data_IF_204454005245
#
_entry.id   IF_204454005245
#
_cell.length_a   1.000
_cell.length_b   1.000
_cell.length_c   1.000
_cell.angle_alpha   90.00
_cell.angle_beta   90.00
_cell.angle_gamma   90.00
#
_symmetry.space_group_name_H-M   'P 1'
#
loop_
_entity.id
_entity.type
_entity.pdbx_description
1 polymer ?
#
# COMPACT_ATOMS: atom_id res chain seq x y z
N UNK A 1 13.84 -5.08 -23.00
CA UNK A 1 13.27 -3.66 -22.46
C UNK A 1 12.85 -3.82 -21.30
N UNK A 2 13.50 -3.86 -20.25
CA UNK A 2 11.95 -3.36 -18.83
C UNK A 2 10.61 -2.72 -19.43
N UNK A 3 9.65 -2.79 -20.27
CA UNK A 3 8.46 -1.75 -20.03
C UNK A 3 8.22 -1.38 -18.58
N UNK A 4 8.69 -0.14 -18.23
CA UNK A 4 8.16 0.63 -17.39
C UNK A 4 7.07 0.87 -17.68
N UNK A 5 5.92 -0.13 -17.12
CA UNK A 5 4.38 0.44 -16.95
C UNK A 5 4.54 -0.04 -15.50
N UNK A 6 4.22 1.28 -14.97
CA UNK A 6 3.09 1.70 -13.92
C UNK A 6 3.68 3.11 -13.05
N UNK A 7 2.59 3.60 -13.35
CA UNK A 7 3.06 5.42 -12.34
C UNK A 7 2.72 5.18 -11.66
N UNK A 8 2.69 4.21 -10.79
CA UNK A 8 3.17 4.12 -8.99
C UNK A 8 1.78 4.69 -8.68
N UNK A 9 0.37 4.22 -8.61
CA UNK A 9 -0.66 4.79 -8.75
C UNK A 9 -1.65 3.92 -7.67
N UNK A 10 -1.36 4.93 -6.32
CA UNK A 10 -1.88 4.19 -5.05
C UNK A 10 -3.18 4.48 -5.08
N UNK A 11 -3.76 3.35 -4.61
CA UNK A 11 -5.54 3.59 -4.42
C UNK A 11 -5.81 3.43 -2.62
N UNK A 12 -6.37 3.89 -1.81
CA UNK A 12 -6.68 3.18 -0.56
C UNK A 12 -8.26 3.60 -0.25
N UNK A 13 -8.99 2.67 0.40
CA UNK A 13 -10.48 2.92 1.04
C UNK A 13 -10.47 1.89 2.08
N UNK A 14 -11.02 2.65 3.47
CA UNK A 14 -11.93 2.67 3.97
C UNK A 14 -12.84 1.86 4.30
N UNK A 15 -13.56 0.13 4.28
CA UNK A 15 -14.69 0.27 4.88
C UNK A 15 -14.52 -0.77 5.73
N UNK A 16 -15.89 -0.44 6.64
CA UNK A 16 -16.58 -1.57 8.01
C UNK A 16 -15.10 -2.30 8.92
N UNK A 17 -14.71 -1.24 9.18
CA UNK A 17 -12.97 -2.17 9.83
C UNK A 17 -12.14 -2.50 9.27
N UNK A 18 -11.67 -2.28 8.02
CA UNK A 18 -10.91 -2.55 7.16
C UNK A 18 -10.22 -1.56 6.51
N UNK A 19 -8.97 -1.52 5.91
CA UNK A 19 -8.33 -0.63 5.16
C UNK A 19 -7.64 -1.33 3.73
N UNK A 20 -8.36 -1.35 2.36
CA UNK A 20 -8.01 -1.86 1.55
C UNK A 20 -6.58 -0.77 1.28
N UNK A 21 -6.03 -1.47 0.19
CA UNK A 21 -4.44 -0.45 -0.45
C UNK A 21 -4.06 -1.33 -1.84
N UNK A 22 -4.59 -0.54 -2.29
CA UNK A 22 -3.78 -1.06 -3.65
C UNK A 22 -2.78 0.09 -4.31
N UNK A 23 -1.93 -0.91 -4.88
CA UNK A 23 -0.61 -0.15 -5.96
C UNK A 23 0.31 -0.68 -7.01
N UNK A 24 0.18 -0.72 -8.11
CA UNK A 24 0.38 -1.30 -9.00
C UNK A 24 0.08 -2.66 -8.80
N UNK A 25 0.68 -3.44 -8.72
CA UNK A 25 0.36 -4.79 -8.57
C UNK A 25 0.70 -5.23 -7.11
N UNK A 26 0.36 -4.82 -5.89
CA UNK A 26 0.23 -4.82 -4.63
C UNK A 26 -0.93 -4.64 -4.07
N UNK A 27 -1.83 -5.90 -3.70
CA UNK A 27 -3.12 -5.34 -2.37
C UNK A 27 -2.84 -5.73 -1.36
N UNK A 28 -3.49 -4.85 -0.81
CA UNK A 28 -2.88 -5.01 1.12
C UNK A 28 -4.24 -4.76 2.02
N UNK A 29 -4.24 -5.41 2.92
CA UNK A 29 -5.35 -4.84 3.99
C UNK A 29 -4.70 -5.20 5.43
N UNK A 30 -5.54 -3.62 6.10
CA UNK A 30 -5.12 -3.83 7.26
C UNK A 30 -6.17 -4.25 7.86
N UNK A 31 -6.36 -4.71 9.06
CA UNK A 31 -7.25 -5.36 9.78
C UNK A 31 -6.88 -5.89 11.30
N UNK A 32 -7.25 -5.54 12.46
CA UNK A 32 -8.49 -4.35 12.67
C UNK A 32 -8.36 -3.12 11.85
N UNK A 33 -8.84 -2.37 11.54
CA UNK A 33 -8.81 -1.14 11.47
C UNK A 33 -9.87 -0.58 12.00
N UNK A 34 -9.91 1.07 12.44
CA UNK A 34 -10.94 2.04 13.62
C UNK A 34 -12.40 1.50 12.61
N UNK A 35 -13.37 0.97 13.20
CA UNK A 35 -14.47 0.63 12.43
C UNK A 35 -15.32 2.61 12.46
N UNK A 36 -15.35 3.24 12.76
CA UNK A 36 -16.20 5.01 12.50
C UNK A 36 -15.12 5.25 11.58
N UNK A 37 -13.54 4.71 10.72
CA UNK A 37 -12.51 5.62 9.83
C UNK A 37 -13.60 5.22 8.56
N UNK A 38 -14.19 6.42 7.50
CA UNK A 38 -14.64 6.28 6.39
C UNK A 38 -13.64 7.22 5.87
N UNK A 39 -12.79 6.51 5.15
CA UNK A 39 -11.88 7.05 4.22
C UNK A 39 -11.51 6.41 2.88
N UNK A 40 -10.59 7.55 1.76
CA UNK A 40 -9.88 6.94 0.66
C UNK A 40 -8.93 7.90 0.13
N UNK A 41 -7.83 7.59 -0.50
CA UNK A 41 -6.69 7.89 -0.74
C UNK A 41 -6.50 7.44 -2.44
N UNK A 42 -6.18 8.39 -2.84
CA UNK A 42 -5.41 8.58 -4.16
C UNK A 42 -4.22 9.34 -4.63
N UNK A 43 -3.10 8.77 -4.58
CA UNK A 43 -1.80 9.38 -4.68
C UNK A 43 -1.00 8.84 -5.78
N UNK A 44 0.28 9.42 -6.19
CA UNK A 44 1.16 9.21 -7.25
C UNK A 44 2.48 9.18 -7.03
N UNK A 45 3.52 8.47 -6.67
CA UNK A 45 4.70 8.25 -6.85
C UNK A 45 5.70 7.64 -7.64
N UNK A 46 7.09 6.97 -6.98
CA UNK A 46 7.66 6.63 -8.05
C UNK A 46 7.53 5.11 -8.35
N UNK A 47 7.95 4.15 -9.50
CA UNK A 47 7.88 2.85 -9.54
C UNK A 47 8.17 1.88 -8.67
N UNK A 48 7.12 1.18 -7.81
CA UNK A 48 7.51 0.27 -6.94
C UNK A 48 8.16 -0.48 -6.88
N UNK A 49 9.60 -0.43 -5.48
CA UNK A 49 10.19 -1.34 -5.69
C UNK A 49 10.43 -3.16 -6.27
N UNK A 50 11.51 -3.91 -6.01
CA UNK A 50 11.02 -5.09 -6.28
C UNK A 50 10.87 -6.09 -4.83
N UNK A 51 10.22 -6.32 -4.71
CA UNK A 51 9.02 -6.77 -2.99
C UNK A 51 8.84 -8.13 -3.29
N UNK A 52 8.62 -9.16 -2.31
CA UNK A 52 8.51 -10.36 -1.66
C UNK A 52 6.74 -10.56 -2.97
N UNK A 53 6.77 -12.23 -2.44
CA UNK A 53 5.24 -12.47 -3.19
C UNK A 53 4.36 -11.93 -2.36
N UNK A 54 4.19 -12.00 -0.71
CA UNK A 54 3.67 -11.79 0.22
C UNK A 54 4.15 -11.20 1.09
N UNK A 55 3.75 -10.60 2.67
CA UNK A 55 4.45 -10.06 3.93
C UNK A 55 3.65 -9.08 4.77
N UNK A 56 4.20 -8.27 5.69
CA UNK A 56 3.75 -7.39 6.45
C UNK A 56 4.39 -5.79 6.06
N UNK A 57 3.41 -5.05 6.03
CA UNK A 57 3.85 -3.71 5.49
C UNK A 57 3.29 -2.57 6.62
N UNK A 58 4.41 -1.67 6.56
CA UNK A 58 3.53 -0.11 7.49
C UNK A 58 2.73 0.72 6.66
N UNK A 59 2.13 1.40 6.71
CA UNK A 59 1.35 2.71 5.47
C UNK A 59 1.55 3.30 6.50
N UNK A 60 1.64 4.77 6.42
CA UNK A 60 1.93 6.25 6.98
C UNK A 60 0.80 7.17 5.85
N UNK A 61 -0.35 7.63 6.32
CA UNK A 61 -0.87 8.91 5.33
C UNK A 61 -0.89 9.87 6.30
N UNK A 62 -0.34 10.99 5.49
CA UNK A 62 0.13 12.38 5.95
C UNK A 62 -1.08 12.73 5.34
N UNK A 63 -1.18 14.39 5.32
CA UNK A 63 -2.34 15.05 4.81
C UNK A 63 -1.92 15.14 3.07
N UNK A 64 -0.85 15.11 2.31
CA UNK A 64 -0.69 15.16 1.76
C UNK A 64 0.09 13.67 0.50
N UNK A 65 0.79 13.28 1.67
CA UNK A 65 1.21 12.20 1.76
C UNK A 65 1.21 10.81 1.94
N UNK A 66 1.91 9.52 1.43
CA UNK A 66 2.28 8.36 1.73
C UNK A 66 3.29 7.90 1.85
N UNK A 67 3.76 7.45 2.34
CA UNK A 67 5.11 6.52 2.50
C UNK A 67 4.38 4.61 2.85
N UNK A 68 5.03 3.56 1.87
CA UNK A 68 4.30 2.38 2.01
C UNK A 68 6.25 1.35 2.52
N UNK A 69 5.96 1.33 3.74
CA UNK A 69 7.21 0.30 4.12
C UNK A 69 7.22 -1.22 4.52
N UNK A 70 8.09 -1.92 4.03
CA UNK A 70 7.80 -3.59 4.65
C UNK A 70 8.80 -3.49 5.30
N UNK A 71 8.24 -5.20 6.00
CA UNK A 71 9.33 -5.63 6.53
C UNK A 71 10.51 -6.46 5.82
N UNK A 72 11.76 -6.19 6.06
CA UNK A 72 13.16 -6.67 4.83
C UNK A 72 13.11 -8.24 5.61
N UNK A 73 12.86 -9.06 4.79
CA UNK A 73 12.94 -10.34 4.67
C UNK A 73 14.51 -10.68 5.86
N UNK A 74 14.89 -9.97 6.03
CA UNK A 74 16.13 -10.11 7.01
C UNK A 74 15.80 -10.81 8.51
N UNK A 75 16.97 -11.58 9.21
CA UNK A 75 16.72 -11.89 10.10
C UNK A 75 16.37 -10.33 11.44
N UNK A 76 16.92 -9.50 11.13
CA UNK A 76 16.63 -8.28 11.65
C UNK A 76 15.21 -7.74 11.69
N UNK A 77 14.54 -8.06 10.75
CA UNK A 77 13.07 -7.77 10.55
C UNK A 77 12.87 -6.17 10.54
N UNK A 78 13.83 -5.03 9.90
CA UNK A 78 13.71 -3.98 9.70
C UNK A 78 12.34 -3.32 8.87
N UNK A 79 11.40 -2.41 9.25
CA UNK A 79 10.69 -1.82 8.34
C UNK A 79 12.12 -0.90 6.73
N UNK A 80 11.53 -1.09 5.78
CA UNK A 80 12.23 -0.27 4.75
C UNK A 80 11.12 0.22 4.14
N UNK A 81 11.49 1.88 3.77
CA UNK A 81 10.48 2.40 2.39
C UNK A 81 10.92 1.92 1.56
N UNK A 82 9.79 1.40 0.56
CA UNK A 82 9.58 0.85 -0.41
C UNK A 82 8.91 1.19 -1.60
N UNK A 83 8.24 2.58 -0.62
CA UNK A 83 7.43 3.59 -1.95
C UNK A 83 6.79 4.82 -1.54
N UNK A 84 7.24 6.03 -2.03
CA UNK A 84 6.67 7.35 -1.24
C UNK A 84 6.03 8.18 -2.64
N UNK A 85 4.80 8.36 -2.22
CA UNK A 85 3.77 9.15 -3.31
C UNK A 85 3.12 10.37 -2.56
N UNK A 86 2.40 11.36 -3.39
CA UNK A 86 1.88 12.31 -2.88
C UNK A 86 0.62 12.52 -3.58
N UNK A 87 -0.54 12.98 -2.83
CA UNK A 87 -1.73 13.09 -3.62
C UNK A 87 -2.91 13.78 -2.88
N UNK A 88 -4.13 13.08 -2.72
CA UNK A 88 -5.35 13.44 -1.87
C UNK A 88 -5.75 12.42 -0.83
N UNK A 89 -6.04 12.68 0.25
CA UNK A 89 -6.53 11.61 1.37
C UNK A 89 -7.63 12.35 1.46
N UNK A 90 -8.96 11.74 1.99
CA UNK A 90 -10.03 11.98 3.37
C UNK A 90 -9.96 11.22 4.03
N UNK A 91 -10.16 11.46 5.15
CA UNK A 91 -10.37 10.73 6.62
C UNK A 91 -9.57 9.52 6.37
N UNK A 92 -7.98 9.48 6.16
CA UNK A 92 -7.09 8.79 6.17
C UNK A 92 -5.74 9.39 6.81
N UNK A 93 -5.45 9.57 8.01
CA UNK A 93 -4.70 10.11 8.67
C UNK A 93 -4.07 9.54 9.56
N UNK A 94 -2.86 8.90 9.37
CA UNK A 94 -2.04 8.27 10.66
C UNK A 94 -1.10 6.82 9.90
N UNK A 95 -0.85 5.96 10.70
CA UNK A 95 0.24 4.63 10.29
C UNK A 95 -0.50 3.85 11.10
N UNK A 96 -0.07 2.92 10.39
CA UNK A 96 -0.80 1.06 10.16
C UNK A 96 -0.32 0.62 9.76
N UNK A 97 -0.06 -0.96 10.27
CA UNK A 97 0.40 -1.90 10.08
C UNK A 97 -0.56 -2.92 9.30
N UNK A 98 -0.01 -3.36 8.33
CA UNK A 98 -0.74 -4.48 7.36
C UNK A 98 -0.30 -5.91 7.01
N UNK A 99 -1.23 -6.75 6.47
CA UNK A 99 -0.57 -7.60 5.43
C UNK A 99 -0.87 -7.69 3.87
N UNK A 100 0.01 -7.93 3.22
CA UNK A 100 -0.25 -7.50 1.86
C UNK A 100 -0.06 -9.01 0.53
N UNK A 101 -0.29 -8.73 -0.41
CA UNK A 101 0.13 -10.07 -1.45
C UNK A 101 -0.05 -9.24 -2.90
N UNK A 102 0.99 -9.84 -3.80
CA UNK A 102 1.23 -9.34 -5.29
C UNK A 102 -0.52 -9.66 -5.86
N UNK A 103 -0.87 -8.95 -6.59
CA UNK A 103 -1.69 -9.36 -7.59
C UNK A 103 -1.14 -9.80 -8.40
N UNK A 104 -1.12 -11.25 -9.00
CA UNK A 104 -0.93 -12.20 -9.91
C UNK A 104 -1.79 -11.53 -11.28
N UNK A 105 -0.81 -10.85 -12.25
CA UNK A 105 -1.49 -9.88 -13.30
C UNK A 105 -2.36 -11.02 -14.07
N UNK A 106 -2.14 -12.42 -14.14
CA UNK A 106 -3.17 -13.57 -14.84
C UNK A 106 -4.46 -13.94 -13.63
N UNK A 107 -4.47 -13.56 -12.48
CA UNK A 107 -5.56 -13.67 -11.68
C UNK A 107 -6.69 -12.93 -12.44
N UNK A 108 -6.61 -11.89 -12.88
CA UNK A 108 -7.77 -10.76 -13.48
C UNK A 108 -8.16 -10.92 -14.57
N UNK A 109 -7.90 -12.16 -15.28
CA UNK A 109 -8.22 -12.07 -16.76
C UNK A 109 -8.94 -13.24 -16.50
N UNK A 110 -9.69 -13.91 -15.43
CA UNK A 110 -10.67 -15.15 -15.43
C UNK A 110 -11.98 -14.22 -15.13
#
# INVERSE_FOLDING_TARGET
MPKTTNSGNFFARANHNKLHIVIDTLSGVVDPFPADTIGSATMRGGPLAHIPKAGKFRITFTSFTCTLEVFDNTDEGMLVTIWEGMGTQKGLAGTWDGEWKRIDVDEVAR
#
